data_IF_175997370990
#
_entry.id   IF_175997370990
#
_cell.length_a   1.000
_cell.length_b   1.000
_cell.length_c   1.000
_cell.angle_alpha   90.00
_cell.angle_beta   90.00
_cell.angle_gamma   90.00
#
_symmetry.space_group_name_H-M   'P 1'
#
loop_
_entity.id
_entity.type
_entity.pdbx_description
1 polymer ?
#
# COMPACT_ATOMS: atom_id res chain seq x y z
N UNK A 1 1.00 28.85 17.12
CA UNK A 1 2.11 28.68 17.86
C UNK A 1 1.64 26.75 17.83
N UNK A 2 2.92 26.70 17.05
CA UNK A 2 3.64 25.48 17.10
C UNK A 2 2.69 23.95 18.23
N UNK A 3 1.77 23.38 16.57
CA UNK A 3 2.02 21.94 17.03
C UNK A 3 2.05 21.53 15.30
N UNK A 4 3.84 20.94 15.07
CA UNK A 4 4.59 20.49 15.97
C UNK A 4 3.94 18.99 15.93
N UNK A 5 4.64 18.05 14.92
CA UNK A 5 4.46 16.83 13.98
C UNK A 5 4.76 16.15 15.38
N UNK A 6 3.67 15.78 16.32
CA UNK A 6 3.72 14.53 17.34
C UNK A 6 4.13 13.14 17.12
N UNK A 7 5.43 12.71 17.10
CA UNK A 7 5.38 11.19 16.81
C UNK A 7 4.35 10.09 17.10
N UNK A 8 4.32 10.31 18.63
CA UNK A 8 3.30 9.47 18.92
C UNK A 8 1.72 9.22 18.55
N UNK A 9 1.22 10.23 17.67
CA UNK A 9 0.19 9.87 16.59
C UNK A 9 0.30 8.86 15.72
N UNK A 10 1.01 8.71 15.17
CA UNK A 10 1.75 7.79 13.99
C UNK A 10 1.81 6.24 14.96
N UNK A 11 2.12 6.14 15.75
CA UNK A 11 2.36 5.02 16.93
C UNK A 11 1.14 4.92 17.35
N UNK A 12 -0.07 5.77 17.59
CA UNK A 12 -0.78 5.54 18.13
C UNK A 12 -2.01 4.82 17.03
N UNK A 13 -1.89 5.58 15.37
CA UNK A 13 -2.46 4.87 14.80
C UNK A 13 -2.46 3.51 14.42
N UNK A 14 -1.06 3.07 14.45
CA UNK A 14 -0.35 1.98 14.23
C UNK A 14 -1.17 0.97 15.23
N UNK A 15 -1.08 1.09 16.48
CA UNK A 15 -1.29 0.48 17.52
C UNK A 15 -2.94 0.40 17.42
N UNK A 16 -4.09 1.15 17.35
CA UNK A 16 -5.19 1.24 17.04
C UNK A 16 -5.91 0.48 16.14
N UNK A 17 -5.02 0.28 14.55
CA UNK A 17 -5.14 -0.52 13.42
C UNK A 17 -4.76 -2.10 13.54
N UNK A 18 -4.19 -1.96 14.80
CA UNK A 18 -3.71 -3.73 14.56
C UNK A 18 -4.06 -4.31 15.66
N UNK A 19 -4.47 -3.05 17.25
CA UNK A 19 -4.99 -4.10 18.06
C UNK A 19 -6.19 -4.25 18.88
N UNK A 20 -7.52 -3.67 17.92
CA UNK A 20 -8.69 -3.43 18.97
C UNK A 20 -9.49 -4.80 18.15
N UNK A 21 -9.51 -5.71 19.32
CA UNK A 21 -10.68 -6.16 19.78
C UNK A 21 -10.88 -6.52 21.08
N UNK A 22 -9.75 -6.15 22.00
CA UNK A 22 -9.81 -6.68 23.22
C UNK A 22 -9.15 -5.66 24.87
N UNK A 23 -8.91 -4.43 23.85
CA UNK A 23 -8.68 -3.41 25.54
C UNK A 23 -9.26 -1.90 25.14
N UNK A 24 -10.37 -1.48 25.55
CA UNK A 24 -10.87 0.11 26.01
C UNK A 24 -12.15 -0.11 26.10
N UNK A 25 -12.90 0.65 27.21
CA UNK A 25 -14.05 0.58 27.14
C UNK A 25 -14.91 1.80 27.23
N UNK A 26 -13.55 2.90 27.36
CA UNK A 26 -14.43 4.34 27.98
C UNK A 26 -13.01 4.98 27.20
N UNK A 27 -12.82 5.73 26.15
CA UNK A 27 -12.06 6.96 25.75
C UNK A 27 -12.89 7.17 24.63
N UNK A 28 -12.91 8.61 24.74
CA UNK A 28 -14.33 9.57 24.06
C UNK A 28 -14.01 9.00 22.19
N UNK A 29 -14.57 8.37 22.10
CA UNK A 29 -14.57 7.48 20.55
C UNK A 29 -14.96 8.66 19.57
N UNK A 30 -15.55 9.78 19.70
CA UNK A 30 -15.48 10.72 18.26
C UNK A 30 -14.75 11.87 17.90
N UNK A 31 -13.32 12.26 18.80
CA UNK A 31 -12.31 13.19 18.52
C UNK A 31 -11.31 12.48 17.70
N UNK A 32 -10.96 10.59 18.23
CA UNK A 32 -9.78 10.50 17.85
C UNK A 32 -10.25 9.75 16.23
N UNK A 33 -11.66 9.37 15.74
CA UNK A 33 -11.99 9.08 14.59
C UNK A 33 -12.23 10.15 13.71
N UNK A 34 -11.86 11.01 14.32
CA UNK A 34 -12.09 12.29 13.19
C UNK A 34 -10.73 12.39 12.43
N UNK A 35 -9.43 12.52 13.83
CA UNK A 35 -8.47 12.75 13.17
C UNK A 35 -7.78 12.20 12.50
N UNK A 36 -8.28 10.58 12.57
CA UNK A 36 -7.45 9.72 11.68
C UNK A 36 -8.44 9.58 10.10
N UNK A 37 -9.15 10.81 10.11
CA UNK A 37 -9.56 10.40 8.57
C UNK A 37 -9.00 11.71 7.69
N UNK A 38 -7.87 12.51 8.74
CA UNK A 38 -7.52 13.76 7.73
C UNK A 38 -6.06 13.40 8.54
N UNK A 39 -5.70 12.48 8.12
CA UNK A 39 -3.95 12.44 7.42
C UNK A 39 -3.63 13.10 6.10
N UNK A 40 -2.62 13.92 6.58
CA UNK A 40 -1.79 14.13 5.17
C UNK A 40 -1.19 13.20 4.04
N UNK A 41 -0.65 13.06 2.67
CA UNK A 41 -0.41 12.16 1.70
C UNK A 41 1.08 11.71 2.69
N UNK A 42 1.83 12.55 2.96
CA UNK A 42 3.02 12.36 3.55
C UNK A 42 2.96 11.40 4.62
N UNK A 43 1.91 11.78 5.93
CA UNK A 43 1.80 11.19 6.97
C UNK A 43 1.21 9.93 6.89
N UNK A 44 0.56 9.41 5.82
CA UNK A 44 -0.19 8.35 4.96
C UNK A 44 0.98 7.45 4.68
N UNK A 45 2.03 8.43 4.03
CA UNK A 45 3.31 7.32 3.60
C UNK A 45 3.51 6.89 4.45
N UNK A 46 4.25 7.44 5.49
CA UNK A 46 4.92 6.92 6.56
C UNK A 46 3.85 6.12 7.50
N UNK A 47 2.81 5.79 7.52
CA UNK A 47 2.22 4.86 8.33
C UNK A 47 2.56 3.68 7.21
N UNK A 48 1.89 3.45 6.17
CA UNK A 48 2.34 2.56 5.04
C UNK A 48 3.16 1.83 5.56
N UNK A 49 4.53 2.78 5.18
CA UNK A 49 5.89 2.29 5.54
C UNK A 49 6.32 1.44 6.72
N UNK A 50 5.53 2.15 7.90
CA UNK A 50 5.41 0.90 9.00
C UNK A 50 4.94 -0.26 9.18
N UNK A 51 3.71 -0.05 8.59
CA UNK A 51 2.91 -1.16 8.34
C UNK A 51 3.59 -2.17 7.50
N UNK A 52 4.72 -1.82 6.48
CA UNK A 52 5.49 -2.53 5.56
C UNK A 52 6.20 -3.30 6.47
N UNK A 53 6.71 -2.87 7.17
CA UNK A 53 7.68 -3.54 7.88
C UNK A 53 7.20 -4.66 8.91
N UNK A 54 5.84 -4.91 9.35
CA UNK A 54 5.25 -6.03 9.83
C UNK A 54 5.40 -7.31 8.94
N UNK A 55 5.51 -8.09 9.55
CA UNK A 55 5.57 -9.97 9.03
C UNK A 55 4.09 -10.11 8.81
N UNK A 56 3.61 -10.23 9.28
CA UNK A 56 2.00 -10.16 9.25
C UNK A 56 1.15 -9.13 9.33
N UNK A 57 0.23 -8.77 8.52
CA UNK A 57 -1.19 -8.22 8.85
C UNK A 57 -2.42 -8.54 8.59
N UNK A 58 -3.60 -8.48 9.28
CA UNK A 58 -4.98 -9.10 9.16
C UNK A 58 -5.74 -8.67 7.77
N UNK A 59 -6.22 -9.36 7.06
CA UNK A 59 -6.50 -9.16 5.86
C UNK A 59 -7.88 -8.01 6.48
N UNK A 60 -8.71 -8.38 7.20
CA UNK A 60 -9.76 -7.05 8.07
C UNK A 60 -8.70 -5.44 8.40
N UNK A 61 -7.77 -5.78 8.51
CA UNK A 61 -7.03 -4.20 8.63
C UNK A 61 -6.39 -3.72 7.21
N UNK A 62 -6.14 -4.43 6.19
CA UNK A 62 -6.17 -3.86 5.09
C UNK A 62 -7.23 -3.46 4.78
N UNK A 63 -8.47 -4.10 4.89
CA UNK A 63 -9.34 -3.25 4.11
C UNK A 63 -10.46 -2.02 5.28
N UNK A 64 -9.81 -2.38 5.95
CA UNK A 64 -10.62 -0.59 6.99
C UNK A 64 -9.50 0.28 6.64
N UNK A 65 -8.27 0.14 6.19
CA UNK A 65 -7.49 0.78 5.73
C UNK A 65 -7.81 1.65 4.44
N UNK A 66 -8.14 0.33 3.72
CA UNK A 66 -8.01 1.06 2.12
C UNK A 66 -9.56 1.94 2.22
N UNK A 67 -10.32 1.16 2.88
CA UNK A 67 -12.21 2.47 3.10
C UNK A 67 -11.91 3.87 3.95
N UNK A 68 -10.75 3.60 5.20
CA UNK A 68 -10.60 4.88 5.79
C UNK A 68 -10.02 5.93 5.10
N UNK A 69 -9.21 5.27 4.40
CA UNK A 69 -8.12 6.70 3.61
C UNK A 69 -8.13 6.48 2.20
N UNK A 70 -8.99 5.87 1.90
CA UNK A 70 -9.39 5.54 -0.06
C UNK A 70 -7.90 5.44 -0.80
N UNK A 71 -7.29 4.68 -0.30
CA UNK A 71 -6.13 4.20 -0.55
C UNK A 71 -6.08 4.29 -2.32
N UNK A 72 -6.56 3.53 -3.08
CA UNK A 72 -6.74 3.74 -4.16
C UNK A 72 -7.05 5.16 -4.90
N UNK A 73 -7.07 5.52 -4.44
CA UNK A 73 -7.89 7.42 -5.30
C UNK A 73 -6.71 8.09 -4.54
N UNK A 74 -5.52 8.00 -4.12
CA UNK A 74 -4.68 9.19 -2.98
C UNK A 74 -3.23 9.26 -4.46
N UNK A 75 -2.33 9.89 -4.32
CA UNK A 75 -1.63 10.12 -4.90
C UNK A 75 -0.72 9.02 -4.93
N UNK A 76 0.37 9.24 -6.05
CA UNK A 76 1.01 7.68 -7.03
C UNK A 76 1.95 6.94 -5.55
N UNK A 77 2.54 8.14 -4.70
CA UNK A 77 3.06 7.28 -3.67
C UNK A 77 2.58 7.11 -2.61
N UNK A 78 1.23 7.30 -1.95
CA UNK A 78 0.54 6.62 -1.31
C UNK A 78 -0.32 5.14 -2.06
N UNK A 79 -0.16 5.38 -3.24
CA UNK A 79 -0.83 4.03 -4.08
C UNK A 79 0.21 2.84 -4.21
N UNK A 80 1.39 3.20 -4.39
CA UNK A 80 2.71 2.74 -4.27
C UNK A 80 2.71 2.10 -3.09
N UNK A 81 2.89 2.67 -2.09
CA UNK A 81 3.11 2.02 -0.88
C UNK A 81 1.60 1.10 -0.28
N UNK A 82 0.54 1.59 -0.69
CA UNK A 82 -0.58 0.38 -0.91
C UNK A 82 -0.25 -0.48 -1.70
N UNK A 83 0.05 -0.50 -2.86
CA UNK A 83 0.45 -1.48 -3.61
C UNK A 83 1.20 -2.78 -3.09
N UNK A 84 2.22 -2.10 -2.68
CA UNK A 84 3.18 -2.94 -1.66
C UNK A 84 2.59 -3.63 -0.76
N UNK A 85 1.85 -3.22 -0.06
CA UNK A 85 1.14 -4.13 1.11
C UNK A 85 -0.01 -4.89 0.39
N UNK A 86 -0.41 -4.84 -0.90
CA UNK A 86 -1.27 -6.00 -1.21
C UNK A 86 -0.72 -6.76 -1.51
N UNK A 87 0.55 -6.92 -2.16
CA UNK A 87 2.15 -7.79 -3.02
C UNK A 87 2.22 -8.28 -1.55
N UNK A 88 2.47 -8.14 -0.60
CA UNK A 88 3.71 -8.32 0.80
C UNK A 88 2.55 -9.21 1.21
N UNK A 89 1.17 -8.88 1.79
CA UNK A 89 0.32 -10.02 2.18
C UNK A 89 -0.35 -10.97 1.44
N UNK A 90 -0.32 -11.12 0.05
CA UNK A 90 -1.03 -11.35 -0.97
C UNK A 90 -2.30 -10.92 -0.38
N UNK A 91 -2.98 -9.69 -0.30
CA UNK A 91 -4.56 -9.36 -0.18
C UNK A 91 -5.34 -9.91 -1.85
N UNK A 92 -5.64 -10.71 -2.37
CA UNK A 92 -6.16 -11.01 -3.87
C UNK A 92 -7.26 -9.91 -4.10
N UNK A 93 -7.87 -9.58 -2.89
CA UNK A 93 -9.07 -8.60 -2.79
C UNK A 93 -8.78 -7.71 -3.51
N UNK A 94 -7.91 -6.89 -3.71
CA UNK A 94 -7.32 -5.58 -4.02
C UNK A 94 -5.92 -5.70 -5.52
N UNK A 95 -6.21 -6.44 -6.27
CA UNK A 95 -5.00 -7.18 -7.34
C UNK A 95 -5.13 -5.91 -8.22
N UNK A 96 -6.97 -5.67 -8.42
CA UNK A 96 -7.61 -5.06 -9.32
C UNK A 96 -6.56 -3.09 -8.83
N UNK A 97 -6.04 -3.00 -7.95
CA UNK A 97 -5.33 -1.66 -7.71
C UNK A 97 -3.98 -1.48 -8.16
N UNK A 98 -3.31 -2.73 -7.64
CA UNK A 98 -2.19 -3.39 -8.18
C UNK A 98 -1.61 -3.08 -9.69
N UNK A 99 -2.63 -3.90 -10.81
CA UNK A 99 -3.03 -3.89 -12.01
C UNK A 99 -2.99 -2.52 -12.53
N UNK A 100 -3.84 -1.62 -12.19
CA UNK A 100 -4.38 -0.38 -12.28
C UNK A 100 -2.70 0.50 -12.38
N UNK A 101 -2.07 0.23 -11.08
CA UNK A 101 -0.78 0.98 -10.59
C UNK A 101 0.48 0.98 -11.47
N UNK A 102 0.56 -0.38 -11.96
CA UNK A 102 1.37 -0.86 -12.69
C UNK A 102 0.92 -0.32 -14.34
N UNK A 103 0.21 0.05 -14.65
CA UNK A 103 -0.55 1.11 -16.26
C UNK A 103 0.00 2.33 -16.10
N UNK A 104 -0.66 2.75 -15.00
CA UNK A 104 -1.09 4.32 -14.75
C UNK A 104 0.70 4.92 -14.09
N UNK A 105 1.53 4.20 -13.51
CA UNK A 105 2.17 4.98 -12.55
C UNK A 105 4.12 3.85 -13.09
N UNK A 106 3.80 3.72 -14.30
CA UNK A 106 5.01 2.82 -14.91
C UNK A 106 6.40 2.85 -14.49
N UNK A 107 6.66 4.61 -14.08
CA UNK A 107 8.11 4.56 -13.70
C UNK A 107 8.33 3.78 -12.05
N UNK A 108 7.23 4.30 -11.48
CA UNK A 108 7.11 3.57 -10.08
C UNK A 108 7.24 2.55 -9.86
N UNK A 109 6.17 2.21 -11.21
CA UNK A 109 5.67 0.56 -10.86
C UNK A 109 6.98 -0.55 -11.41
N UNK A 110 7.87 -0.04 -11.74
CA UNK A 110 9.34 -0.94 -12.38
C UNK A 110 10.05 -1.64 -10.79
N UNK A 111 9.96 -1.48 -9.51
CA UNK A 111 10.26 -1.77 -8.20
C UNK A 111 9.08 -2.77 -8.13
N UNK A 112 7.86 -2.55 -8.19
CA UNK A 112 6.69 -3.31 -7.63
C UNK A 112 6.79 -4.57 -8.84
N UNK A 113 7.20 -4.57 -10.02
CA UNK A 113 7.62 -5.71 -10.51
C UNK A 113 7.90 -6.64 -10.00
N UNK A 114 9.60 -6.16 -9.31
CA UNK A 114 10.73 -6.74 -8.79
C UNK A 114 9.87 -7.75 -7.40
N UNK A 115 8.83 -7.00 -6.55
CA UNK A 115 8.16 -7.52 -5.49
C UNK A 115 7.54 -8.53 -5.90
N UNK A 116 6.73 -8.60 -6.97
CA UNK A 116 5.50 -9.74 -7.58
C UNK A 116 6.37 -10.66 -7.81
N UNK A 117 7.60 -10.83 -8.86
CA UNK A 117 8.07 -11.34 -9.01
C UNK A 117 9.00 -12.47 -7.96
N UNK A 118 9.79 -11.19 -6.85
CA UNK A 118 10.19 -11.57 -5.12
C UNK A 118 9.31 -13.12 -4.59
N UNK A 119 7.56 -12.83 -4.79
CA UNK A 119 6.73 -13.54 -4.33
C UNK A 119 6.98 -14.72 -5.05
N UNK A 120 6.91 -15.80 -4.19
CA UNK A 120 6.64 -17.30 -4.54
C UNK A 120 5.10 -17.25 -4.98
N UNK A 121 4.35 -16.30 -5.49
CA UNK A 121 2.54 -16.55 -5.76
C UNK A 121 2.56 -16.79 -6.98
N UNK A 122 2.05 -17.42 -8.04
CA UNK A 122 2.14 -17.68 -9.35
C UNK A 122 0.88 -16.68 -9.81
N UNK A 123 0.05 -16.52 -8.77
CA UNK A 123 -1.02 -15.14 -9.25
C UNK A 123 -0.50 -14.23 -9.58
N UNK A 124 0.50 -13.36 -8.81
CA UNK A 124 1.25 -12.02 -8.92
C UNK A 124 2.06 -12.06 -9.92
N UNK A 125 2.98 -13.42 -10.07
CA UNK A 125 3.65 -13.52 -11.19
C UNK A 125 3.33 -13.57 -12.58
N UNK A 126 1.62 -14.32 -12.83
CA UNK A 126 0.69 -13.89 -14.10
C UNK A 126 0.24 -12.45 -14.22
N UNK A 127 -0.05 -11.94 -13.27
CA UNK A 127 -0.68 -10.59 -12.47
C UNK A 127 0.51 -9.58 -13.47
N UNK A 128 1.71 -9.93 -13.02
CA UNK A 128 2.86 -8.97 -13.26
C UNK A 128 3.23 -9.63 -14.98
N UNK A 129 3.33 -10.58 -15.44
CA UNK A 129 3.41 -10.77 -16.98
C UNK A 129 2.07 -10.65 -17.84
N UNK A 130 1.24 -10.44 -17.07
CA UNK A 130 0.07 -10.01 -18.24
C UNK A 130 -0.20 -8.24 -17.78
N UNK A 131 0.13 -7.60 -17.15
CA UNK A 131 0.38 -6.03 -16.78
C UNK A 131 1.79 -5.49 -17.85
N UNK A 132 2.53 -6.31 -17.57
CA UNK A 132 4.00 -5.82 -18.52
C UNK A 132 3.48 -5.95 -20.59
N UNK A 133 2.86 -6.91 -20.53
CA UNK A 133 2.24 -7.43 -21.90
C UNK A 133 1.35 -6.50 -22.48
N UNK A 134 0.55 -5.82 -21.43
CA UNK A 134 -0.17 -4.70 -21.96
C UNK A 134 0.52 -3.18 -22.20
N UNK A 135 1.68 -2.63 -21.39
CA UNK A 135 2.20 -2.14 -20.92
C UNK A 135 3.72 -1.60 -21.59
N UNK A 136 4.22 -2.71 -21.91
CA UNK A 136 5.49 -2.67 -22.31
C UNK A 136 6.20 -1.77 -23.22
N UNK A 137 4.80 -1.25 -24.77
CA UNK A 137 5.34 -0.45 -25.45
C UNK A 137 4.89 0.86 -25.51
N UNK A 138 4.24 1.68 -24.28
CA UNK A 138 4.46 2.52 -23.73
C UNK A 138 5.54 2.66 -22.47
N UNK A 139 6.01 2.27 -22.10
CA UNK A 139 7.29 2.36 -21.32
C UNK A 139 8.32 2.46 -21.64
N UNK A 140 9.70 3.69 -21.39
CA UNK A 140 10.82 3.88 -21.78
C UNK A 140 11.75 2.69 -21.91
N UNK A 141 12.83 2.51 -23.05
CA UNK A 141 12.62 1.14 -23.90
C UNK A 141 13.40 0.66 -22.37
N UNK A 142 14.33 1.77 -21.60
CA UNK A 142 15.14 1.09 -20.19
C UNK A 142 15.00 0.55 -19.29
N UNK A 143 13.60 0.95 -18.78
CA UNK A 143 12.40 0.35 -17.82
C UNK A 143 11.96 -1.05 -18.68
N UNK A 144 11.42 -0.92 -19.64
CA UNK A 144 10.89 -2.14 -20.17
C UNK A 144 11.53 -3.33 -20.26
N UNK A 145 13.20 -3.03 -20.83
CA UNK A 145 14.44 -3.78 -20.56
C UNK A 145 14.09 -4.66 -19.43
N UNK A 146 14.53 -3.82 -18.20
CA UNK A 146 14.43 -3.67 -16.96
C UNK A 146 13.63 -5.08 -16.49
N UNK A 147 12.05 -4.87 -16.41
CA UNK A 147 11.14 -4.91 -16.24
C UNK A 147 10.79 -7.07 -16.76
N UNK A 148 11.47 -6.69 -18.39
CA UNK A 148 11.80 -8.09 -18.79
C UNK A 148 12.56 -8.90 -18.43
N UNK A 149 13.82 -8.55 -17.91
CA UNK A 149 14.68 -8.97 -17.11
C UNK A 149 14.36 -9.82 -15.96
N UNK A 150 13.20 -8.82 -15.39
CA UNK A 150 12.94 -10.27 -13.68
C UNK A 150 11.54 -10.75 -14.43
N UNK A 151 10.97 -11.04 -15.27
CA UNK A 151 9.75 -11.28 -15.60
C UNK A 151 10.29 -12.87 -16.72
N UNK A 152 11.16 -12.71 -17.41
CA UNK A 152 11.30 -13.98 -18.08
C UNK A 152 12.98 -14.10 -18.40
#
# INVERSE_FOLDING_TARGET
VLWGSDPLCSLAAVLWVAWVPQAWPHVHCSAICHSLKGLLPDQLVLLLEHLLEQKTLNPRTLQRLERTYHLPQQDAEVRHRWCELIVKHKYTKAYKNVERFLQEDQAMGIYLYGELMLSEDSRQQRLARRCFELTKGQMDACSAQVVAEMLF
#
